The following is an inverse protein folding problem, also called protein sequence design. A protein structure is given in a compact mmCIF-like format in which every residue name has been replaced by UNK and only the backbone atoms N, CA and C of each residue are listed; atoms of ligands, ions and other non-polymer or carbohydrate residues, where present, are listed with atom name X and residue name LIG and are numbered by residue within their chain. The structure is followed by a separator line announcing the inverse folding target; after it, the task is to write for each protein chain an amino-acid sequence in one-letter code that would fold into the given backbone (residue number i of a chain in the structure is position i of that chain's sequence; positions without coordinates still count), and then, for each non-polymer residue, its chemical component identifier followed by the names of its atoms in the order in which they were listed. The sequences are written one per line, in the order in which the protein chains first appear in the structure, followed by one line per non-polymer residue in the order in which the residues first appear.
data_IF_832602103201
#
_entry.id   IF_832602103201
#
_cell.length_a   1.000
_cell.length_b   1.000
_cell.length_c   1.000
_cell.angle_alpha   90.00
_cell.angle_beta   90.00
_cell.angle_gamma   90.00
#
_symmetry.space_group_name_H-M   'P 1'
#
loop_
_entity.id
_entity.type
_entity.pdbx_description
1 polymer ?
#
# COMPACT_ATOMS: atom_id res chain seq x y z
N UNK A 1 3.96 9.04 -15.67
CA UNK A 1 4.73 8.40 -15.20
C UNK A 1 3.95 7.45 -14.40
N UNK A 2 3.54 6.19 -14.39
CA UNK A 2 3.52 5.05 -13.55
C UNK A 2 3.77 4.78 -12.10
N UNK A 3 3.33 4.75 -10.89
CA UNK A 3 3.58 4.79 -9.96
C UNK A 3 2.99 3.31 -9.31
N UNK A 4 3.86 2.40 -8.57
CA UNK A 4 3.12 1.71 -7.67
C UNK A 4 3.88 1.70 -6.53
N UNK A 5 2.66 1.60 -5.39
CA UNK A 5 3.42 1.66 -3.58
C UNK A 5 3.00 0.12 -3.16
N UNK A 6 4.04 -0.35 -2.75
CA UNK A 6 3.91 -1.90 -2.27
C UNK A 6 4.30 -1.80 -1.15
N UNK A 7 4.52 -2.81 0.00
CA UNK A 7 5.05 -3.96 0.91
C UNK A 7 5.30 -4.38 1.15
N UNK A 8 6.21 -5.40 1.77
CA UNK A 8 6.16 -7.01 1.97
C UNK A 8 5.19 -7.51 2.94
N UNK A 9 4.61 -8.27 3.38
CA UNK A 9 4.16 -8.99 4.67
C UNK A 9 4.98 -9.63 5.43
N UNK A 10 4.81 -9.85 6.39
CA UNK A 10 5.58 -10.95 7.45
C UNK A 10 6.01 -12.46 6.93
N UNK A 11 5.41 -12.83 5.33
CA UNK A 11 5.71 -13.97 4.73
C UNK A 11 6.13 -13.68 3.62
N UNK A 12 6.80 -12.27 3.37
CA UNK A 12 7.45 -11.65 2.50
C UNK A 12 6.69 -12.06 0.95
N UNK A 13 5.59 -11.48 0.91
CA UNK A 13 5.07 -11.77 -0.20
C UNK A 13 4.71 -9.93 -0.24
N UNK A 14 4.73 -9.65 -1.28
CA UNK A 14 4.97 -8.28 -2.27
C UNK A 14 3.22 -7.83 -2.03
N UNK A 15 2.56 -6.91 -1.64
CA UNK A 15 1.38 -6.71 -1.45
C UNK A 15 1.38 -5.22 -2.09
N UNK A 16 0.58 -5.07 -3.20
CA UNK A 16 0.40 -3.75 -3.77
C UNK A 16 -0.80 -2.84 -3.21
N UNK A 17 -0.50 -1.93 -3.01
CA UNK A 17 -0.94 -1.33 -2.14
C UNK A 17 -2.20 0.06 -2.98
N UNK A 18 -1.11 0.81 -3.64
CA UNK A 18 -1.92 1.70 -4.69
C UNK A 18 -0.91 2.06 -6.23
N UNK A 19 -1.99 1.79 -7.31
CA UNK A 19 -0.87 1.92 -8.56
C UNK A 19 -1.70 3.33 -9.30
N UNK A 20 -1.00 4.56 -9.43
CA UNK A 20 -1.41 5.24 -10.12
C UNK A 20 -0.55 6.24 -11.02
N UNK A 21 -0.78 7.47 -11.80
CA UNK A 21 -0.28 8.31 -12.53
C UNK A 21 0.34 9.27 -11.58
N UNK A 22 1.53 9.67 -11.34
CA UNK A 22 2.41 10.75 -10.88
C UNK A 22 2.76 11.61 -11.89
N UNK A 23 2.51 11.37 -13.04
CA UNK A 23 3.07 12.82 -14.01
C UNK A 23 2.34 14.14 -13.53
N UNK A 24 2.58 15.26 -13.61
CA UNK A 24 2.81 16.23 -12.78
C UNK A 24 1.95 16.43 -11.43
N UNK A 25 1.14 15.18 -11.24
CA UNK A 25 1.35 15.91 -9.36
C UNK A 25 1.84 15.89 -8.78
N UNK A 26 2.76 16.53 -7.95
CA UNK A 26 3.44 16.95 -7.16
C UNK A 26 2.82 16.35 -5.48
N UNK A 27 1.38 16.63 -5.33
CA UNK A 27 0.76 15.74 -4.52
C UNK A 27 0.58 14.59 -4.46
N UNK A 28 1.05 13.75 -4.90
CA UNK A 28 1.06 12.10 -5.29
C UNK A 28 1.52 11.70 -4.21
N UNK A 29 2.15 11.90 -3.46
CA UNK A 29 2.72 11.07 -2.62
C UNK A 29 1.73 11.34 -1.05
N UNK A 30 1.94 12.85 -1.06
CA UNK A 30 0.87 13.03 0.45
C UNK A 30 -0.54 12.87 0.14
N UNK A 31 -0.94 12.51 -0.92
CA UNK A 31 -2.41 12.26 -1.09
C UNK A 31 -2.24 10.24 -0.57
N UNK A 32 -1.16 9.53 -1.56
CA UNK A 32 -1.43 8.15 -1.86
C UNK A 32 -0.77 7.63 -0.83
N UNK A 33 0.16 7.84 -0.22
CA UNK A 33 1.19 7.25 0.92
C UNK A 33 -0.03 7.37 2.45
N UNK A 34 -0.78 8.13 2.60
CA UNK A 34 -1.77 7.85 3.63
C UNK A 34 -2.70 6.69 3.39
N UNK A 35 -2.81 6.42 2.42
CA UNK A 35 -3.93 5.94 1.48
C UNK A 35 -3.25 4.37 1.64
N UNK A 36 -2.30 4.21 1.08
CA UNK A 36 -0.96 2.88 0.98
C UNK A 36 -1.03 2.69 2.59
N UNK A 37 -1.01 3.66 3.53
CA UNK A 37 -0.52 2.76 4.77
C UNK A 37 -1.92 2.24 5.76
N UNK A 38 -3.41 2.86 5.02
CA UNK A 38 -4.16 2.33 5.86
C UNK A 38 -4.89 1.27 5.38
N UNK A 39 -4.43 0.74 3.92
CA UNK A 39 -4.34 -0.22 3.23
C UNK A 39 -3.79 -1.83 3.84
N UNK A 40 -2.45 -1.33 4.05
CA UNK A 40 -1.50 -2.04 4.53
C UNK A 40 -1.53 -2.72 6.18
N UNK A 41 -2.20 -1.71 6.94
CA UNK A 41 -2.58 -2.05 8.39
C UNK A 41 -4.05 -2.81 8.37
N UNK A 42 -5.14 -2.58 6.98
CA UNK A 42 -6.03 -3.18 7.48
C UNK A 42 -5.39 -5.18 7.06
N UNK A 43 -5.09 -4.69 5.82
CA UNK A 43 -4.20 -6.22 5.38
C UNK A 43 -3.40 -6.75 6.65
N UNK A 44 -2.84 -6.18 7.44
CA UNK A 44 -2.25 -7.07 8.95
C UNK A 44 -2.95 -7.45 9.93
N UNK A 45 -4.28 -6.51 9.47
CA UNK A 45 -5.39 -6.93 10.88
C UNK A 45 -6.04 -7.99 10.29
N UNK A 46 -6.42 -8.11 8.98
CA UNK A 46 -7.03 -9.72 8.28
C UNK A 46 -6.14 -10.77 8.78
N UNK A 47 -4.49 -10.45 8.42
CA UNK A 47 -3.79 -11.44 8.50
C UNK A 47 -3.38 -12.25 10.25
N UNK A 48 -4.07 -11.04 10.79
CA UNK A 48 -3.98 -11.97 12.38
C UNK A 48 -5.39 -12.70 12.76
N UNK A 49 -6.26 -12.18 12.25
CA UNK A 49 -7.63 -12.77 12.48
C UNK A 49 -7.25 -14.84 11.92
N UNK A 50 -7.22 -14.40 11.25
CA UNK A 50 -6.52 -16.03 10.14
C UNK A 50 -5.80 -17.02 10.53
N UNK A 51 -4.77 -16.42 11.29
CA UNK A 51 -3.98 -16.93 12.20
C UNK A 51 -4.55 -17.43 13.52
N UNK A 52 -5.49 -17.42 14.27
CA UNK A 52 -5.95 -17.43 15.82
C UNK A 52 -7.06 -18.28 15.07
#
# INVERSE_FOLDING_TARGET
MWRVLFAFDPHRQAILLVGGNKSGNKRWYKENIPIADQRYQKYLEKLKEEKS
#
